data_IF_336508625901
#
_entry.id   IF_336508625901
#
_cell.length_a   1.000
_cell.length_b   1.000
_cell.length_c   1.000
_cell.angle_alpha   90.00
_cell.angle_beta   90.00
_cell.angle_gamma   90.00
#
_symmetry.space_group_name_H-M   'P 1'
#
loop_
_entity.id
_entity.type
_entity.pdbx_description
1 polymer ?
#
# COMPACT_ATOMS: atom_id res chain seq x y z
N UNK A 1 36.50 -13.74 31.70
CA UNK A 1 35.16 -14.67 31.66
C UNK A 1 34.74 -14.16 32.28
N UNK A 2 33.31 -14.43 31.55
CA UNK A 2 31.57 -14.22 31.47
C UNK A 2 31.35 -15.43 32.89
N UNK A 3 30.66 -15.10 34.12
CA UNK A 3 30.57 -15.87 34.86
C UNK A 3 29.65 -16.52 34.31
N UNK A 4 29.41 -17.90 34.24
CA UNK A 4 28.25 -19.02 33.97
C UNK A 4 27.11 -18.57 34.70
N UNK A 5 26.02 -18.08 34.00
CA UNK A 5 24.93 -17.80 34.34
C UNK A 5 24.82 -16.56 34.02
N UNK A 6 25.31 -15.68 33.57
CA UNK A 6 24.98 -14.51 33.17
C UNK A 6 24.35 -14.73 31.62
N UNK A 7 22.88 -14.62 31.51
CA UNK A 7 22.01 -14.07 30.47
C UNK A 7 21.68 -12.79 30.53
N UNK A 8 22.05 -12.00 29.53
CA UNK A 8 21.89 -10.75 28.94
C UNK A 8 20.14 -10.54 28.67
N UNK A 9 19.92 -9.48 29.78
CA UNK A 9 18.26 -9.64 29.86
C UNK A 9 17.75 -8.75 28.32
N UNK A 10 16.75 -9.37 28.07
CA UNK A 10 16.22 -8.52 26.84
C UNK A 10 15.86 -7.37 26.66
N UNK A 11 15.61 -6.61 28.09
CA UNK A 11 15.01 -5.56 28.31
C UNK A 11 16.35 -4.16 28.51
N UNK A 12 17.93 -4.47 28.02
CA UNK A 12 18.74 -3.89 28.38
C UNK A 12 18.70 -3.07 26.95
N UNK A 13 17.99 -3.56 26.09
CA UNK A 13 18.60 -3.02 24.49
C UNK A 13 17.52 -2.23 24.10
N UNK A 14 15.91 -1.96 25.04
CA UNK A 14 15.59 -0.89 24.08
C UNK A 14 15.35 0.40 25.36
N UNK A 15 14.86 1.43 24.38
CA UNK A 15 15.22 2.53 25.43
C UNK A 15 13.53 2.89 26.74
N UNK A 16 13.39 3.86 27.58
CA UNK A 16 12.89 4.11 28.20
C UNK A 16 11.34 4.11 27.65
N UNK A 17 11.13 4.57 26.47
CA UNK A 17 10.24 5.16 25.56
C UNK A 17 9.39 3.59 25.34
N UNK A 18 10.25 2.36 24.96
CA UNK A 18 9.37 1.26 24.07
C UNK A 18 8.68 0.53 26.02
N UNK A 19 8.94 1.03 26.45
CA UNK A 19 8.70 0.34 28.41
C UNK A 19 7.00 -0.01 27.76
N UNK A 20 6.55 -1.42 27.57
CA UNK A 20 5.20 -1.79 27.60
C UNK A 20 5.26 -2.47 26.18
N UNK A 21 5.80 -2.01 25.18
CA UNK A 21 5.87 -3.01 23.45
C UNK A 21 6.56 -4.08 23.39
N UNK A 22 5.95 -4.84 23.18
CA UNK A 22 6.28 -6.46 22.90
C UNK A 22 7.29 -6.29 21.36
N UNK A 23 8.40 -7.60 21.82
CA UNK A 23 9.13 -7.88 20.98
C UNK A 23 8.82 -9.19 19.89
N UNK A 24 9.46 -9.66 18.93
CA UNK A 24 9.20 -10.64 18.43
C UNK A 24 8.52 -12.28 19.29
N UNK A 25 9.47 -12.44 20.53
CA UNK A 25 9.16 -12.92 21.40
C UNK A 25 8.04 -13.17 22.32
N UNK A 26 7.45 -11.95 22.26
CA UNK A 26 5.85 -11.93 22.80
C UNK A 26 4.94 -11.45 22.18
N UNK A 27 3.88 -12.92 21.50
CA UNK A 27 2.72 -12.33 21.28
C UNK A 27 1.89 -10.96 21.51
N UNK A 28 2.24 -9.91 20.40
CA UNK A 28 1.40 -8.47 20.76
C UNK A 28 -0.18 -9.03 20.27
N UNK A 29 -0.77 -7.52 19.58
CA UNK A 29 -2.20 -7.60 19.48
C UNK A 29 -2.50 -6.54 18.70
N UNK A 30 -3.39 -6.80 17.61
CA UNK A 30 -3.92 -5.91 16.68
C UNK A 30 -5.16 -4.94 17.13
N UNK A 31 -5.07 -4.25 17.81
CA UNK A 31 -6.17 -3.09 18.36
C UNK A 31 -7.22 -2.78 17.12
N UNK A 32 -8.61 -2.19 17.42
CA UNK A 32 -9.10 -1.68 16.15
C UNK A 32 -8.53 -0.34 15.66
N UNK A 33 -9.01 -0.82 14.59
CA UNK A 33 -8.29 0.74 14.20
C UNK A 33 -9.66 1.59 12.86
N UNK A 34 -11.11 1.02 13.38
CA UNK A 34 -12.31 1.63 13.19
C UNK A 34 -12.33 3.26 14.11
N UNK A 35 -12.84 4.06 13.49
CA UNK A 35 -13.11 5.33 14.09
C UNK A 35 -14.65 5.53 13.99
N UNK A 36 -15.23 5.98 15.33
CA UNK A 36 -16.28 6.29 15.05
C UNK A 36 -16.58 7.80 14.01
N UNK A 37 -17.95 7.39 13.50
CA UNK A 37 -18.94 8.28 12.37
C UNK A 37 -18.33 9.70 13.08
N UNK A 38 -18.73 10.47 13.98
CA UNK A 38 -18.49 12.01 14.62
C UNK A 38 -17.33 12.38 14.89
N UNK A 39 -16.49 11.51 15.40
CA UNK A 39 -15.17 11.31 15.14
C UNK A 39 -14.27 11.84 13.66
N UNK A 40 -15.21 11.46 12.69
CA UNK A 40 -13.92 11.26 11.23
C UNK A 40 -14.81 12.36 10.66
N UNK A 41 -16.13 13.01 11.11
CA UNK A 41 -16.80 14.08 10.14
C UNK A 41 -16.23 15.25 11.63
N UNK A 42 -15.98 15.52 13.02
CA UNK A 42 -15.32 16.35 13.56
C UNK A 42 -13.76 17.04 12.54
N UNK A 43 -13.08 15.57 12.67
CA UNK A 43 -11.42 16.07 11.54
C UNK A 43 -11.89 16.24 10.39
N UNK A 44 -12.89 15.61 9.58
CA UNK A 44 -12.66 16.15 8.35
C UNK A 44 -13.56 17.70 8.28
N UNK A 45 -14.38 18.14 9.12
CA UNK A 45 -15.00 19.71 9.02
C UNK A 45 -13.10 20.50 9.73
N UNK A 46 -12.23 19.96 10.26
CA UNK A 46 -11.21 20.57 10.17
C UNK A 46 -10.12 20.47 9.80
N UNK A 47 -10.27 19.58 9.00
CA UNK A 47 -9.02 19.23 7.65
C UNK A 47 -9.27 19.58 6.24
N UNK A 48 -10.60 20.38 6.42
CA UNK A 48 -11.42 21.45 5.39
C UNK A 48 -11.41 22.53 5.33
N UNK A 49 -11.17 23.18 6.67
CA UNK A 49 -11.33 24.83 7.04
C UNK A 49 -9.84 25.55 6.77
N UNK A 50 -10.24 26.64 6.62
CA UNK A 50 -9.11 27.51 6.65
C UNK A 50 -9.69 28.57 7.32
N UNK A 51 -8.56 29.64 8.14
CA UNK A 51 -9.06 30.31 8.78
C UNK A 51 -9.58 31.86 8.22
N UNK A 52 -10.14 32.88 8.92
CA UNK A 52 -11.31 33.92 8.75
C UNK A 52 -10.33 34.77 8.01
N UNK A 53 -10.33 35.08 6.67
CA UNK A 53 -8.99 36.15 6.09
C UNK A 53 -8.08 35.24 5.03
N UNK A 54 -7.93 34.09 5.00
CA UNK A 54 -6.99 33.20 4.39
C UNK A 54 -7.26 32.77 3.01
N UNK A 55 -6.30 33.75 2.40
CA UNK A 55 -6.32 34.15 0.81
C UNK A 55 -5.64 32.72 0.29
N UNK A 56 -6.47 31.52 0.55
CA UNK A 56 -6.24 29.91 -0.31
C UNK A 56 -6.44 30.32 -2.14
N UNK A 57 -5.51 29.81 -2.53
CA UNK A 57 -5.88 29.33 -4.40
C UNK A 57 -6.84 28.76 -4.43
N UNK A 58 -7.48 29.21 -5.44
CA UNK A 58 -8.81 29.18 -5.92
C UNK A 58 -9.19 27.83 -6.60
N UNK A 59 -7.88 27.21 -6.67
CA UNK A 59 -8.06 25.55 -7.05
C UNK A 59 -8.40 24.72 -5.63
N UNK A 60 -7.84 25.43 -4.77
CA UNK A 60 -7.64 24.68 -3.80
C UNK A 60 -9.36 24.54 -2.75
N UNK A 61 -9.67 25.83 -3.24
CA UNK A 61 -10.93 25.67 -2.42
C UNK A 61 -11.94 24.87 -3.33
N UNK A 62 -11.86 24.34 -4.40
CA UNK A 62 -13.20 23.69 -4.41
C UNK A 62 -12.26 22.12 -3.79
N UNK A 63 -10.95 21.57 -3.64
CA UNK A 63 -10.69 20.41 -3.11
C UNK A 63 -11.18 20.49 -1.62
N UNK A 64 -10.82 21.73 -0.89
CA UNK A 64 -11.32 21.19 0.67
C UNK A 64 -12.76 21.33 0.35
N UNK A 65 -13.62 22.49 -0.48
CA UNK A 65 -15.10 21.94 0.04
C UNK A 65 -15.57 20.31 -0.53
N UNK A 66 -14.76 19.73 -1.81
CA UNK A 66 -14.98 18.23 -1.76
C UNK A 66 -14.66 17.29 -1.11
N UNK A 67 -13.59 17.58 0.04
CA UNK A 67 -13.30 17.06 1.06
C UNK A 67 -14.27 17.13 2.03
N UNK A 68 -15.08 18.61 2.40
CA UNK A 68 -15.89 19.01 3.35
C UNK A 68 -17.15 17.55 2.76
N UNK A 69 -17.52 18.16 1.40
CA UNK A 69 -18.71 17.56 1.28
C UNK A 69 -18.41 15.69 1.67
N UNK A 70 -17.64 15.16 0.73
CA UNK A 70 -17.40 13.70 1.17
C UNK A 70 -17.57 12.90 2.35
N UNK A 71 -16.70 13.90 3.40
CA UNK A 71 -16.61 13.26 4.54
C UNK A 71 -17.77 13.44 5.39
N UNK A 72 -18.38 14.99 5.54
CA UNK A 72 -19.51 15.70 6.44
C UNK A 72 -20.52 15.38 6.10
N UNK A 73 -20.68 15.98 4.90
CA UNK A 73 -22.20 16.09 4.55
C UNK A 73 -23.07 14.77 4.17
N UNK A 74 -22.19 14.09 2.87
CA UNK A 74 -22.44 12.69 2.73
C UNK A 74 -21.71 11.58 2.88
N UNK A 75 -20.80 11.24 3.55
CA UNK A 75 -20.14 10.35 3.87
C UNK A 75 -19.67 9.00 2.66
N UNK A 76 -19.57 9.63 1.94
CA UNK A 76 -19.78 9.03 0.61
C UNK A 76 -18.48 9.67 -0.79
N UNK A 77 -17.77 8.48 -1.07
CA UNK A 77 -16.93 9.19 -2.00
C UNK A 77 -15.41 9.97 -2.11
N UNK A 78 -14.81 9.44 -0.41
CA UNK A 78 -13.80 9.54 0.51
C UNK A 78 -12.59 9.49 -0.47
N UNK A 79 -12.05 10.00 -1.37
CA UNK A 79 -10.56 9.71 -1.83
C UNK A 79 -9.37 9.66 -0.85
N UNK A 80 -8.53 9.30 -1.64
CA UNK A 80 -6.81 8.74 -1.38
C UNK A 80 -6.25 10.02 -0.29
N UNK A 81 -6.29 10.79 -0.60
CA UNK A 81 -5.61 11.97 -0.03
C UNK A 81 -6.37 12.31 1.57
N UNK A 82 -7.63 12.24 0.82
CA UNK A 82 -8.87 12.66 2.58
C UNK A 82 -8.62 11.27 3.70
N UNK A 83 -8.14 10.30 2.88
CA UNK A 83 -8.40 9.29 4.21
C UNK A 83 -7.12 9.44 4.74
N UNK A 84 -6.18 9.49 4.01
CA UNK A 84 -4.64 10.16 4.02
C UNK A 84 -5.25 11.01 5.81
N UNK A 85 -5.79 12.37 5.32
CA UNK A 85 -5.67 13.20 5.94
C UNK A 85 -6.45 12.63 7.44
N UNK A 86 -8.02 11.62 7.15
CA UNK A 86 -8.06 11.18 8.34
C UNK A 86 -7.53 10.23 9.49
N UNK A 87 -6.80 9.38 8.91
CA UNK A 87 -6.22 8.48 9.47
C UNK A 87 -4.88 9.31 10.41
N UNK A 88 -4.23 10.52 9.82
CA UNK A 88 -3.50 11.30 10.22
C UNK A 88 -4.08 11.96 11.46
N UNK A 89 -5.50 12.99 11.02
CA UNK A 89 -6.16 13.32 12.16
C UNK A 89 -6.67 13.04 13.43
N UNK A 90 -7.28 11.24 12.78
CA UNK A 90 -7.47 10.47 14.12
C UNK A 90 -6.76 10.19 15.21
N UNK A 91 -5.23 9.87 14.67
CA UNK A 91 -4.22 9.77 15.33
C UNK A 91 -3.11 10.56 16.23
N UNK A 92 -3.37 11.75 15.61
CA UNK A 92 -3.30 13.07 16.25
C UNK A 92 -4.08 13.54 17.64
N UNK A 93 -5.38 13.41 17.14
CA UNK A 93 -6.59 13.22 18.41
C UNK A 93 -6.14 12.50 19.59
N UNK A 94 -6.14 11.30 19.02
CA UNK A 94 -5.52 9.78 20.13
C UNK A 94 -3.94 10.50 20.59
N UNK A 95 -3.39 11.66 20.46
CA UNK A 95 -2.34 11.57 21.09
C UNK A 95 -1.10 11.07 20.74
N UNK A 96 -1.03 10.43 19.55
CA UNK A 96 0.39 10.34 18.39
C UNK A 96 0.63 10.81 17.89
N UNK A 97 1.95 11.30 17.50
CA UNK A 97 2.80 12.05 16.70
C UNK A 97 2.96 11.78 15.71
N UNK A 98 2.66 11.82 14.42
CA UNK A 98 2.65 12.01 13.22
C UNK A 98 3.87 13.02 12.52
N UNK A 99 4.74 11.98 12.07
CA UNK A 99 5.65 12.66 10.97
C UNK A 99 5.94 12.20 9.66
N UNK A 100 5.72 13.28 8.48
CA UNK A 100 6.20 12.96 7.36
C UNK A 100 7.24 13.78 6.46
N UNK A 101 8.21 12.68 6.10
CA UNK A 101 9.24 13.56 5.56
C UNK A 101 9.87 12.97 4.02
N UNK A 102 9.77 14.18 3.37
CA UNK A 102 10.38 13.38 1.49
C UNK A 102 9.85 14.97 1.02
N UNK A 103 10.86 14.69 -0.47
CA UNK A 103 10.75 15.51 -1.26
C UNK A 103 9.54 16.17 -1.80
N UNK A 104 8.98 17.28 -1.76
CA UNK A 104 7.51 17.87 -1.80
C UNK A 104 6.51 17.34 -1.06
N UNK A 105 6.81 16.43 -0.16
CA UNK A 105 5.44 16.04 0.91
C UNK A 105 4.08 16.96 1.60
N UNK A 106 4.60 18.26 1.56
CA UNK A 106 3.87 19.11 1.96
C UNK A 106 2.51 19.03 1.15
N UNK A 107 3.00 19.47 -0.27
CA UNK A 107 2.03 20.27 -1.37
C UNK A 107 2.00 17.81 -1.89
N UNK A 108 2.44 17.41 -1.74
CA UNK A 108 2.18 16.02 -2.40
C UNK A 108 3.03 16.26 -4.01
N UNK A 109 3.93 15.17 -4.80
CA UNK A 109 4.28 15.15 -5.84
C UNK A 109 3.34 15.14 -6.86
N UNK A 110 1.91 14.37 -6.81
CA UNK A 110 1.11 14.62 -7.42
C UNK A 110 0.12 15.66 -7.06
N UNK A 111 0.11 16.65 -6.30
CA UNK A 111 -0.47 17.50 -5.86
C UNK A 111 -1.58 17.19 -5.34
N UNK A 112 -1.69 16.12 -4.51
CA UNK A 112 -3.07 15.84 -3.96
C UNK A 112 -2.95 15.74 -2.45
N UNK A 113 -1.97 16.10 -1.85
CA UNK A 113 -1.97 15.84 -0.20
C UNK A 113 -2.58 17.44 0.82
N UNK A 114 -1.36 18.42 0.08
CA UNK A 114 -2.06 19.60 0.65
C UNK A 114 -1.94 19.70 1.84
N UNK A 115 -1.33 19.27 2.83
CA UNK A 115 -0.98 19.12 4.55
C UNK A 115 -1.00 20.43 4.68
N UNK A 116 -0.15 21.19 4.18
CA UNK A 116 0.86 22.84 3.94
C UNK A 116 -0.24 23.57 3.17
N UNK A 117 -0.93 24.71 3.50
CA UNK A 117 -1.79 25.50 2.81
C UNK A 117 -0.81 26.68 2.87
N UNK A 118 -0.84 27.58 1.48
CA UNK A 118 -0.09 28.34 1.65
C UNK A 118 -1.11 30.46 1.35
N UNK A 119 -1.45 31.27 2.07
CA UNK A 119 -1.47 32.08 1.45
C UNK A 119 -1.14 32.94 0.43
N UNK A 120 -2.14 33.31 -0.79
CA UNK A 120 -1.71 34.04 -1.87
C UNK A 120 -1.42 35.21 -1.95
N UNK A 121 -1.43 36.00 -0.80
CA UNK A 121 -0.79 37.67 -0.84
C UNK A 121 -0.14 37.52 0.02
N UNK A 122 0.36 37.00 1.19
CA UNK A 122 1.20 37.21 1.94
C UNK A 122 2.19 36.01 2.23
N UNK A 123 1.79 34.50 2.02
CA UNK A 123 2.78 33.31 1.97
C UNK A 123 2.65 32.99 3.38
N UNK A 124 1.90 33.11 4.15
CA UNK A 124 1.81 32.58 5.82
C UNK A 124 1.36 31.03 5.14
N UNK A 125 2.07 30.21 5.73
CA UNK A 125 1.60 28.54 6.31
C UNK A 125 0.40 28.26 7.13
N UNK A 126 -0.34 27.70 6.52
CA UNK A 126 -1.40 26.95 7.51
C UNK A 126 -1.65 25.73 7.66
N UNK A 127 -1.94 25.07 8.44
CA UNK A 127 -1.50 23.50 8.44
C UNK A 127 -2.68 23.13 9.46
N UNK A 128 -3.75 22.67 8.89
CA UNK A 128 -4.99 22.45 8.95
C UNK A 128 -5.06 21.22 10.24
N UNK A 129 -4.24 19.88 10.10
CA UNK A 129 -3.76 19.00 10.46
C UNK A 129 -2.85 19.05 11.91
N UNK A 130 -2.74 20.56 12.31
CA UNK A 130 -1.72 20.98 13.45
C UNK A 130 -3.35 22.18 14.34
N UNK A 131 -4.05 21.83 13.96
CA UNK A 131 -5.47 22.34 14.28
C UNK A 131 -6.56 21.49 14.25
N UNK A 132 -6.70 20.05 14.61
CA UNK A 132 -7.47 19.49 14.82
C UNK A 132 -7.99 18.87 16.25
N UNK A 133 -7.75 19.59 17.27
CA UNK A 133 -8.23 19.49 18.51
C UNK A 133 -7.05 20.22 19.37
N UNK A 134 -7.27 20.51 20.84
CA UNK A 134 -6.78 21.96 21.72
C UNK A 134 -5.64 20.70 22.17
N UNK A 135 -5.88 19.21 22.65
CA UNK A 135 -5.20 18.22 23.02
C UNK A 135 -4.63 17.18 22.31
N UNK A 136 -4.49 17.51 20.83
CA UNK A 136 -3.63 16.77 20.12
C UNK A 136 -2.21 16.58 19.92
N UNK A 137 -1.54 15.85 19.51
CA UNK A 137 -0.30 15.59 19.92
C UNK A 137 0.44 16.44 18.17
N UNK A 138 1.32 16.49 18.26
CA UNK A 138 2.32 17.06 17.38
C UNK A 138 1.66 16.64 15.83
N UNK A 139 1.75 17.39 14.70
CA UNK A 139 2.02 17.24 13.35
C UNK A 139 3.25 18.09 12.76
N UNK A 140 3.81 16.90 11.98
CA UNK A 140 4.89 17.48 11.60
C UNK A 140 5.65 16.78 10.65
N UNK A 141 5.43 18.03 8.79
CA UNK A 141 5.67 17.55 8.29
C UNK A 141 6.75 18.45 7.29
N UNK A 142 7.79 17.38 6.23
CA UNK A 142 8.53 18.57 5.88
C UNK A 142 9.12 18.33 4.60
N UNK A 143 8.87 18.96 3.84
CA UNK A 143 9.95 18.88 2.66
C UNK A 143 11.35 18.98 2.85
N UNK A 144 11.69 17.45 2.24
CA UNK A 144 13.02 17.49 2.68
C UNK A 144 13.96 17.77 1.62
N UNK A 145 15.39 18.30 1.85
CA UNK A 145 16.67 17.99 1.01
C UNK A 145 16.18 16.83 -0.14
N UNK A 146 16.62 17.27 -1.49
CA UNK A 146 16.90 16.18 -2.67
C UNK A 146 17.68 14.83 -2.38
N UNK A 147 17.61 14.48 -1.39
CA UNK A 147 18.54 13.42 -0.93
C UNK A 147 17.82 12.14 0.02
N UNK A 148 17.77 11.25 -1.05
CA UNK A 148 16.87 10.03 0.09
C UNK A 148 17.56 9.45 1.00
N UNK A 149 18.91 8.85 0.61
CA UNK A 149 19.77 8.36 1.53
C UNK A 149 19.78 8.77 2.78
N UNK A 150 20.39 9.74 3.04
CA UNK A 150 20.47 10.78 4.35
C UNK A 150 19.54 10.76 5.07
N UNK A 151 17.99 11.41 4.34
CA UNK A 151 16.95 11.56 4.80
C UNK A 151 15.76 10.44 5.59
N UNK A 152 16.26 9.55 4.52
CA UNK A 152 15.64 7.59 4.99
C UNK A 152 16.11 7.39 6.25
N UNK A 153 17.69 7.48 6.31
CA UNK A 153 18.46 6.91 7.60
C UNK A 153 17.95 8.26 8.92
N UNK A 154 17.75 9.41 8.58
CA UNK A 154 17.07 9.91 9.54
C UNK A 154 16.13 10.13 10.15
N UNK A 155 15.31 9.41 9.25
CA UNK A 155 13.78 9.12 9.61
C UNK A 155 13.68 7.47 10.35
N UNK A 156 14.81 6.60 9.73
CA UNK A 156 14.66 5.36 10.33
C UNK A 156 15.36 5.58 12.01
N UNK A 157 16.09 6.71 12.20
CA UNK A 157 16.53 7.13 13.91
C UNK A 157 15.70 7.77 14.39
N UNK A 158 14.64 8.18 14.06
CA UNK A 158 13.98 8.85 14.59
C UNK A 158 12.53 8.01 15.03
N UNK A 159 12.71 6.94 13.97
CA UNK A 159 11.31 5.55 14.16
C UNK A 159 11.84 4.93 15.19
N UNK A 160 13.07 4.77 15.55
CA UNK A 160 13.24 3.96 16.71
C UNK A 160 13.43 4.35 18.41
N UNK A 161 13.38 5.70 18.06
CA UNK A 161 13.46 6.46 19.41
C UNK A 161 11.80 6.60 20.20
N UNK A 162 10.84 6.98 19.55
CA UNK A 162 9.49 6.84 20.16
C UNK A 162 8.59 5.54 18.93
N UNK A 163 8.42 4.65 19.56
CA UNK A 163 7.29 3.26 19.04
C UNK A 163 6.01 4.08 19.12
N UNK A 164 5.94 5.16 19.60
CA UNK A 164 4.06 5.98 20.11
C UNK A 164 4.46 6.82 18.97
N UNK A 165 4.40 6.77 17.53
CA UNK A 165 4.76 7.85 16.61
C UNK A 165 5.01 7.24 15.18
N UNK A 166 3.98 7.51 14.48
CA UNK A 166 4.17 7.55 12.93
C UNK A 166 4.83 8.58 12.35
N UNK A 167 6.05 7.32 12.03
CA UNK A 167 6.76 7.84 11.30
C UNK A 167 7.34 7.48 9.87
N UNK A 168 7.06 8.63 9.04
CA UNK A 168 6.61 8.20 7.28
C UNK A 168 7.50 8.74 6.32
N UNK A 169 8.42 8.19 5.56
CA UNK A 169 9.20 8.62 4.43
C UNK A 169 8.06 8.22 3.28
N UNK A 170 8.37 9.41 2.57
CA UNK A 170 7.95 9.13 1.01
C UNK A 170 8.95 9.84 0.28
N UNK A 171 9.09 8.50 -1.15
CA UNK A 171 9.39 9.02 -2.38
C UNK A 171 8.68 9.87 -2.80
N UNK A 172 9.49 10.15 -3.75
CA UNK A 172 8.78 11.64 -4.86
C UNK A 172 8.03 10.50 -5.66
N UNK A 173 9.27 9.44 -6.51
CA UNK A 173 8.64 8.15 -7.19
C UNK A 173 9.44 6.85 -6.33
N UNK A 174 8.49 5.97 -6.26
CA UNK A 174 8.91 4.82 -5.61
C UNK A 174 10.22 4.38 -6.18
N UNK A 175 10.67 4.61 -7.67
CA UNK A 175 11.83 4.15 -8.87
C UNK A 175 13.22 4.62 -7.44
N UNK A 176 13.08 5.81 -6.95
CA UNK A 176 14.50 6.60 -6.85
C UNK A 176 14.46 5.87 -5.29
N UNK A 177 14.23 4.97 -4.65
CA UNK A 177 14.45 4.51 -2.95
C UNK A 177 15.34 3.58 -3.21
N UNK A 178 15.92 3.32 -4.92
CA UNK A 178 16.92 2.71 -4.63
C UNK A 178 18.43 3.26 -4.39
N UNK A 179 18.48 4.84 -4.01
CA UNK A 179 19.50 5.49 -3.75
C UNK A 179 19.73 5.08 -2.10
N UNK A 180 18.67 4.62 -1.81
CA UNK A 180 18.71 4.37 -0.02
C UNK A 180 18.97 3.04 0.24
N UNK A 181 19.43 2.36 -0.51
CA UNK A 181 19.35 0.24 -0.54
C UNK A 181 20.33 -0.18 0.40
N UNK A 182 21.08 1.22 1.08
CA UNK A 182 21.96 -0.13 2.34
C UNK A 182 21.56 0.43 3.62
N UNK A 183 20.28 1.79 3.68
CA UNK A 183 19.35 1.72 4.56
C UNK A 183 18.52 0.55 4.62
N UNK A 184 18.10 0.61 3.16
CA UNK A 184 16.94 -0.66 3.22
C UNK A 184 17.16 -1.88 3.90
N UNK A 185 18.22 -2.07 3.12
CA UNK A 185 18.92 -3.62 4.07
C UNK A 185 19.69 -4.01 4.54
N UNK A 186 20.47 -2.84 5.07
CA UNK A 186 21.41 -3.37 6.86
C UNK A 186 21.01 -2.64 7.43
N UNK A 187 19.24 -2.29 7.64
CA UNK A 187 18.44 -1.52 8.90
C UNK A 187 17.14 -2.08 8.37
N UNK A 188 16.64 -1.44 8.01
CA UNK A 188 15.17 -1.84 7.47
C UNK A 188 14.57 -2.93 7.83
N UNK A 189 15.38 -3.52 6.78
CA UNK A 189 14.98 -5.42 6.36
C UNK A 189 15.50 -6.39 7.32
N UNK A 190 16.56 -5.70 8.35
CA UNK A 190 17.49 -7.01 9.18
C UNK A 190 18.00 -6.15 10.66
N UNK A 191 17.77 -4.97 10.60
CA UNK A 191 17.64 -4.61 12.18
C UNK A 191 17.44 -4.91 13.52
N UNK A 192 16.13 -5.88 13.53
CA UNK A 192 14.86 -6.18 14.50
C UNK A 192 16.14 -7.56 15.01
N UNK A 193 16.42 -8.59 13.69
CA UNK A 193 17.21 -9.98 13.88
C UNK A 193 18.27 -9.62 13.99
N UNK A 194 19.37 -8.63 13.68
CA UNK A 194 20.64 -8.39 13.95
C UNK A 194 20.79 -7.59 15.74
N UNK A 195 20.02 -7.25 15.75
CA UNK A 195 20.36 -5.98 17.04
C UNK A 195 18.96 -6.03 18.02
N UNK A 196 17.67 -6.61 17.33
CA UNK A 196 16.37 -6.78 18.27
C UNK A 196 15.82 -5.13 18.12
N UNK A 197 16.34 -4.06 17.29
CA UNK A 197 15.62 -2.51 16.84
C UNK A 197 14.49 -2.64 16.16
N UNK A 198 13.58 -3.10 17.04
CA UNK A 198 12.18 -2.71 15.83
C UNK A 198 12.05 -1.29 15.50
N UNK A 199 11.27 -0.91 14.42
CA UNK A 199 10.96 0.04 14.04
C UNK A 199 9.65 0.15 13.26
N UNK A 200 8.82 1.24 13.80
CA UNK A 200 7.26 1.30 13.06
C UNK A 200 7.28 2.33 11.42
N UNK A 201 8.54 2.71 11.02
CA UNK A 201 8.83 3.31 9.98
C UNK A 201 8.45 3.02 8.60
N UNK A 202 7.34 3.94 8.20
CA UNK A 202 6.68 3.94 7.14
C UNK A 202 7.93 3.99 5.43
N UNK A 203 7.69 3.06 4.90
CA UNK A 203 8.17 4.10 3.57
C UNK A 203 6.93 3.96 2.58
N UNK A 204 6.25 4.87 1.91
CA UNK A 204 5.43 5.05 0.69
C UNK A 204 6.34 5.50 -0.13
N UNK A 205 5.99 4.24 -1.38
CA UNK A 205 6.94 4.44 -2.93
C UNK A 205 5.34 4.19 -3.90
N UNK A 206 5.56 5.47 -4.30
CA UNK A 206 4.56 6.22 -5.65
C UNK A 206 4.92 4.64 -7.09
N UNK A 207 3.79 4.40 -6.94
CA UNK A 207 4.02 3.29 -8.32
C UNK A 207 2.85 2.85 -8.97
N UNK A 208 3.16 2.44 -10.30
CA UNK A 208 1.98 2.18 -11.46
C UNK A 208 2.61 2.47 -12.89
N UNK A 209 2.40 0.96 -13.68
CA UNK A 209 2.73 1.05 -14.92
C UNK A 209 1.54 2.13 -15.67
N UNK A 210 1.95 3.45 -15.90
CA UNK A 210 1.22 4.66 -16.37
C UNK A 210 1.69 5.33 -17.82
N UNK A 211 2.70 4.72 -18.63
CA UNK A 211 3.45 4.98 -20.01
C UNK A 211 4.09 6.40 -19.22
N UNK A 212 4.37 6.58 -18.12
CA UNK A 212 5.70 7.73 -18.03
C UNK A 212 7.07 7.24 -18.55
N UNK A 213 7.35 5.96 -18.57
CA UNK A 213 8.79 5.85 -19.31
C UNK A 213 9.25 4.79 -17.52
N UNK A 214 10.61 4.52 -17.68
CA UNK A 214 11.31 3.70 -16.86
C UNK A 214 11.68 4.37 -15.63
N UNK A 215 11.84 5.77 -15.43
CA UNK A 215 11.76 6.42 -13.73
C UNK A 215 10.80 6.56 -12.64
N UNK A 216 9.73 6.19 -13.46
CA UNK A 216 7.99 6.31 -12.69
C UNK A 216 7.36 5.79 -12.67
N UNK A 217 7.81 4.27 -13.22
CA UNK A 217 6.80 3.02 -12.77
C UNK A 217 6.51 1.76 -11.93
N UNK A 218 8.09 1.92 -11.69
CA UNK A 218 8.60 0.68 -10.68
C UNK A 218 9.51 0.90 -9.18
N UNK A 219 8.76 1.17 -8.13
CA UNK A 219 9.21 0.86 -6.99
C UNK A 219 9.73 -0.19 -6.67
N UNK A 220 9.77 -1.24 -7.94
CA UNK A 220 10.59 -2.33 -7.51
C UNK A 220 10.52 -3.37 -6.26
N UNK A 221 8.87 -3.37 -6.55
CA UNK A 221 8.26 -4.28 -5.67
C UNK A 221 8.89 -5.92 -5.65
N UNK A 222 9.75 -6.17 -6.06
CA UNK A 222 10.20 -8.04 -6.48
C UNK A 222 11.41 -7.42 -5.50
N UNK A 223 12.20 -6.12 -5.28
CA UNK A 223 13.04 -6.47 -4.58
C UNK A 223 12.77 -6.56 -2.69
N UNK A 224 11.77 -5.91 -2.65
CA UNK A 224 11.37 -5.60 -1.07
C UNK A 224 10.66 -7.20 -0.58
N UNK A 225 10.20 -7.43 -1.43
CA UNK A 225 10.06 -9.30 -1.12
C UNK A 225 10.92 -10.46 -1.24
N UNK A 226 11.98 -10.04 -2.21
CA UNK A 226 13.19 -11.16 -1.81
C UNK A 226 14.20 -10.57 -0.68
N UNK A 227 13.96 -9.72 0.20
CA UNK A 227 14.46 -9.14 1.20
C UNK A 227 13.66 -9.65 2.36
N UNK A 228 12.61 -10.44 2.10
CA UNK A 228 11.72 -10.68 3.05
C UNK A 228 11.89 -12.02 3.69
N UNK A 229 11.63 -12.22 5.13
CA UNK A 229 11.86 -13.92 5.38
C UNK A 229 10.09 -14.88 6.28
N UNK A 230 9.29 -14.50 4.80
CA UNK A 230 8.86 -15.48 4.67
C UNK A 230 8.85 -16.17 3.89
N UNK A 231 8.91 -17.84 4.27
CA UNK A 231 9.18 -18.73 3.56
C UNK A 231 8.12 -19.57 2.57
N UNK A 232 8.48 -19.81 1.40
CA UNK A 232 7.28 -20.17 0.23
C UNK A 232 6.72 -21.53 0.81
N UNK A 233 8.03 -22.36 1.63
CA UNK A 233 7.79 -23.43 1.59
C UNK A 233 7.15 -23.94 2.89
N UNK A 234 6.74 -23.14 3.52
CA UNK A 234 5.97 -23.31 4.93
C UNK A 234 4.76 -22.09 5.16
N UNK A 235 3.85 -22.63 5.47
CA UNK A 235 2.51 -22.01 6.04
C UNK A 235 2.73 -21.66 7.70
N UNK A 236 3.11 -20.72 7.91
CA UNK A 236 3.28 -20.59 9.19
C UNK A 236 1.64 -20.53 10.03
N UNK A 237 2.02 -20.24 11.34
CA UNK A 237 0.83 -20.57 12.02
C UNK A 237 -0.25 -19.38 11.91
N UNK A 238 -1.37 -19.75 11.16
CA UNK A 238 -2.14 -18.62 10.63
C UNK A 238 -3.37 -19.00 11.86
N UNK A 239 -3.63 -17.78 12.83
CA UNK A 239 -3.97 -17.59 13.97
C UNK A 239 -4.92 -16.63 13.25
N UNK A 240 -6.69 -16.28 14.08
CA UNK A 240 -7.45 -15.23 13.04
C UNK A 240 -7.31 -14.13 12.75
N UNK A 241 -6.43 -13.50 13.45
CA UNK A 241 -6.06 -12.15 13.46
C UNK A 241 -4.78 -11.41 12.64
N UNK A 242 -3.68 -12.54 12.37
CA UNK A 242 -2.89 -12.28 11.34
C UNK A 242 -1.25 -11.90 12.14
N UNK A 243 -1.83 -11.66 13.54
CA UNK A 243 -0.81 -10.71 14.09
C UNK A 243 0.52 -11.82 14.04
N UNK A 244 0.74 -12.84 14.43
CA UNK A 244 1.65 -13.85 14.83
C UNK A 244 2.46 -13.86 13.57
N UNK A 245 1.92 -13.96 12.17
CA UNK A 245 2.87 -13.72 10.95
C UNK A 245 3.39 -12.50 10.74
N UNK A 246 2.81 -11.81 11.11
CA UNK A 246 3.52 -10.30 10.83
C UNK A 246 4.22 -9.84 11.67
N UNK A 247 4.11 -10.13 13.28
CA UNK A 247 5.05 -10.29 13.98
C UNK A 247 6.57 -10.93 13.92
N UNK A 248 6.22 -12.43 13.42
CA UNK A 248 7.44 -13.10 12.94
C UNK A 248 8.28 -12.15 11.63
N UNK A 249 7.93 -11.97 10.29
CA UNK A 249 8.51 -11.47 9.41
C UNK A 249 8.87 -10.22 9.32
N UNK A 250 10.21 -10.21 9.12
CA UNK A 250 11.18 -8.98 8.99
C UNK A 250 10.17 -7.68 8.73
N UNK A 251 9.38 -7.74 8.06
CA UNK A 251 8.72 -6.19 7.11
C UNK A 251 7.26 -6.88 6.72
N UNK A 252 6.91 -5.96 6.57
CA UNK A 252 5.19 -6.11 5.53
C UNK A 252 5.68 -5.42 4.26
N UNK A 253 5.18 -5.88 3.22
CA UNK A 253 4.67 -5.33 1.95
C UNK A 253 3.48 -5.52 1.77
N UNK A 254 3.00 -4.31 1.46
CA UNK A 254 1.51 -3.84 1.28
C UNK A 254 1.42 -3.15 -0.12
N UNK A 255 0.37 -3.31 -1.04
CA UNK A 255 -0.31 -2.91 -2.17
C UNK A 255 -1.40 -2.44 -2.15
N UNK A 256 -2.02 -1.27 -1.16
CA UNK A 256 -3.05 -0.90 -0.83
C UNK A 256 -4.13 -0.63 -2.40
N UNK A 257 -5.31 -0.98 -2.24
CA UNK A 257 -6.04 -0.52 -3.67
C UNK A 257 -7.30 0.49 -3.32
N UNK A 258 -7.60 0.58 -1.60
CA UNK A 258 -8.38 1.38 -1.71
C UNK A 258 -8.26 2.29 -0.62
N UNK A 259 -8.96 3.58 -0.66
CA UNK A 259 -8.68 4.85 0.37
C UNK A 259 -8.90 4.69 2.05
N UNK A 260 -10.05 3.78 2.35
CA UNK A 260 -10.35 3.27 3.25
C UNK A 260 -9.20 2.28 4.29
N UNK A 261 -8.83 1.18 2.88
CA UNK A 261 -7.71 0.08 3.52
C UNK A 261 -6.64 0.94 3.83
N UNK A 262 -6.00 1.96 3.07
CA UNK A 262 -4.76 2.94 3.38
C UNK A 262 -4.73 3.57 4.59
N UNK A 263 -6.37 3.95 5.00
CA UNK A 263 -6.65 4.62 6.08
C UNK A 263 -6.58 3.55 7.77
N UNK A 264 -6.80 2.52 7.23
CA UNK A 264 -6.65 1.28 8.20
C UNK A 264 -5.31 0.79 8.51
N UNK A 265 -4.56 0.26 7.85
CA UNK A 265 -3.10 0.07 7.35
C UNK A 265 -2.22 1.32 8.52
N UNK A 266 -2.45 2.64 7.98
CA UNK A 266 -2.12 3.91 8.39
C UNK A 266 -1.60 3.47 9.68
N UNK A 267 -3.31 3.57 10.57
CA UNK A 267 -3.56 3.61 12.09
C UNK A 267 -3.08 2.45 12.77
N UNK A 268 -2.99 0.82 12.01
CA UNK A 268 -2.83 0.00 11.98
C UNK A 268 -0.97 -0.22 12.64
N UNK A 269 -0.62 0.75 12.04
CA UNK A 269 1.47 0.81 12.47
C UNK A 269 1.30 1.05 13.55
N UNK A 270 0.52 2.08 14.16
CA UNK A 270 0.17 2.23 16.24
C UNK A 270 -0.45 1.77 16.75
N UNK A 271 -1.72 1.00 16.57
CA UNK A 271 -2.49 0.29 16.99
C UNK A 271 -2.00 -0.99 17.16
N UNK A 272 -1.01 -0.86 17.61
CA UNK A 272 -0.11 -2.22 17.91
C UNK A 272 0.55 -2.21 18.91
N UNK A 273 0.68 -3.12 19.97
CA UNK A 273 1.53 -3.08 20.96
C UNK A 273 3.02 -3.36 20.40
N UNK A 274 3.32 -3.66 19.11
CA UNK A 274 4.75 -3.55 18.62
C UNK A 274 5.29 -3.11 16.91
N UNK A 275 6.24 -3.14 16.86
CA UNK A 275 6.45 -2.31 15.46
C UNK A 275 7.52 -2.74 14.80
N UNK A 276 6.83 -3.03 13.16
CA UNK A 276 7.27 -3.74 12.37
C UNK A 276 7.30 -2.57 10.98
N UNK A 277 8.47 -2.12 9.94
CA UNK A 277 8.87 -1.71 9.11
C UNK A 277 7.26 -2.06 8.20
N UNK A 278 7.04 -0.92 7.45
CA UNK A 278 6.01 -0.95 6.27
C UNK A 278 6.50 -0.60 4.82
N UNK A 279 7.07 -1.46 4.18
CA UNK A 279 7.11 -1.10 3.02
C UNK A 279 5.29 -0.79 2.30
N UNK A 280 5.16 0.52 1.82
CA UNK A 280 3.65 0.56 1.30
C UNK A 280 3.87 0.99 -0.31
N UNK A 281 3.77 0.36 -1.23
CA UNK A 281 3.51 0.58 -2.68
C UNK A 281 2.56 1.75 -2.60
N UNK A 282 2.36 2.66 -2.57
CA UNK A 282 1.54 3.76 -2.96
C UNK A 282 1.27 4.35 -4.04
N UNK A 283 -0.31 4.75 -4.77
CA UNK A 283 -0.37 5.11 -5.98
C UNK A 283 -0.58 6.30 -6.51
N UNK A 284 -0.49 6.34 -7.74
CA UNK A 284 -0.18 7.84 -9.18
C UNK A 284 -1.69 8.05 -8.96
N UNK A 285 -1.61 6.82 -10.00
CA UNK A 285 -3.57 7.30 -10.89
C UNK A 285 -4.35 7.51 -9.66
N UNK A 286 -4.52 6.44 -8.52
CA UNK A 286 -5.22 5.99 -8.21
C UNK A 286 -5.88 7.18 -7.14
N UNK A 287 -4.81 7.98 -6.93
CA UNK A 287 -5.10 9.48 -5.99
C UNK A 287 -6.55 10.68 -6.62
N UNK A 288 -6.68 10.07 -7.76
CA UNK A 288 -7.99 10.81 -8.66
C UNK A 288 -8.82 9.91 -9.07
N UNK A 289 -8.48 8.80 -8.85
CA UNK A 289 -9.29 7.35 -10.15
C UNK A 289 -10.80 7.40 -8.68
N UNK A 290 -12.28 7.79 -9.98
CA UNK A 290 -13.48 8.02 -9.10
C UNK A 290 -13.71 6.85 -8.49
N UNK A 291 -13.60 5.83 -9.22
CA UNK A 291 -13.91 4.14 -8.59
C UNK A 291 -13.27 3.88 -7.29
N UNK A 292 -11.57 4.79 -7.53
CA UNK A 292 -10.94 4.59 -6.28
C UNK A 292 -11.22 5.47 -5.19
N UNK A 293 -12.89 5.38 -4.90
CA UNK A 293 -13.07 5.57 -3.51
C UNK A 293 -13.68 4.98 -2.45
N UNK A 294 -13.78 5.20 -1.03
CA UNK A 294 -14.41 4.88 0.16
C UNK A 294 -15.86 5.71 0.89
N UNK A 295 -16.76 4.68 0.99
CA UNK A 295 -17.95 5.27 1.93
C UNK A 295 -17.51 5.06 3.84
N UNK A 296 -18.87 6.04 3.83
CA UNK A 296 -17.72 6.11 6.11
C UNK A 296 -18.03 5.02 6.21
N UNK A 297 -18.77 3.73 6.20
CA UNK A 297 -18.59 2.73 6.47
C UNK A 297 -17.50 1.82 6.48
N UNK A 298 -16.76 2.03 5.54
CA UNK A 298 -15.08 1.14 5.35
C UNK A 298 -14.59 1.34 6.45
N UNK A 299 -14.51 2.90 7.05
CA UNK A 299 -13.68 3.67 7.73
C UNK A 299 -14.07 3.30 9.66
N UNK A 300 -15.42 3.11 9.69
CA UNK A 300 -16.08 3.14 10.79
C UNK A 300 -16.62 1.39 11.09
N UNK A 301 -16.76 0.43 10.25
CA UNK A 301 -16.85 -0.99 10.68
C UNK A 301 -16.05 -1.67 10.50
N UNK A 302 -15.00 -1.60 9.80
CA UNK A 302 -14.29 -2.53 9.03
C UNK A 302 -12.18 -2.23 9.58
N UNK A 303 -11.52 -2.92 9.46
CA UNK A 303 -10.21 -2.70 9.58
C UNK A 303 -9.54 -2.81 8.25
N UNK A 304 -8.21 -3.28 8.77
CA UNK A 304 -7.61 -3.65 7.25
C UNK A 304 -7.68 -4.58 6.39
N UNK A 305 -7.47 -4.72 5.63
CA UNK A 305 -8.16 -5.79 4.90
C UNK A 305 -6.40 -6.30 3.89
N UNK A 306 -6.21 -7.83 4.20
CA UNK A 306 -5.38 -8.40 3.83
C UNK A 306 -5.26 -8.50 2.38
N UNK A 307 -6.86 -9.23 2.12
CA UNK A 307 -7.21 -9.99 0.68
C UNK A 307 -8.66 -8.73 0.38
N UNK A 308 -9.26 -8.56 -0.72
CA UNK A 308 -9.99 -7.69 -0.62
C UNK A 308 -11.00 -8.96 -1.43
N UNK A 309 -12.02 -9.51 -1.58
CA UNK A 309 -12.96 -10.34 -2.32
C UNK A 309 -12.98 -10.13 -3.04
N UNK A 310 -14.28 -10.49 -3.75
CA UNK A 310 -15.06 -10.32 -5.17
C UNK A 310 -16.42 -9.56 -4.46
N UNK A 311 -17.19 -8.73 -5.00
CA UNK A 311 -18.38 -7.95 -4.28
C UNK A 311 -19.49 -7.86 -5.50
N UNK A 312 -18.78 -8.51 -6.61
CA UNK A 312 -20.14 -8.17 -7.52
C UNK A 312 -21.56 -8.94 -7.50
N UNK A 313 -22.61 -8.26 -7.89
CA UNK A 313 -24.10 -9.12 -7.47
C UNK A 313 -24.60 -10.02 -8.76
N UNK A 314 -23.73 -9.56 -10.09
CA UNK A 314 -23.95 -10.01 -11.40
C UNK A 314 -23.26 -11.27 -12.22
N UNK A 315 -22.38 -12.23 -11.17
CA UNK A 315 -21.65 -12.89 -11.55
C UNK A 315 -22.61 -14.27 -11.81
N UNK A 316 -21.91 -15.26 -12.02
CA UNK A 316 -22.52 -16.62 -12.10
C UNK A 316 -22.31 -17.44 -11.08
N UNK A 317 -23.03 -18.09 -10.50
CA UNK A 317 -22.86 -19.21 -9.20
C UNK A 317 -21.50 -19.22 -9.08
N UNK A 318 -21.43 -19.71 -7.63
CA UNK A 318 -20.21 -19.95 -7.00
C UNK A 318 -19.22 -21.05 -7.95
N UNK A 319 -19.88 -22.57 -8.22
CA UNK A 319 -19.71 -23.45 -8.63
C UNK A 319 -19.61 -23.17 -10.64
N UNK A 320 -19.49 -22.63 -11.19
CA UNK A 320 -19.86 -22.14 -12.49
C UNK A 320 -18.41 -20.99 -12.62
N UNK A 321 -18.01 -20.35 -12.03
CA UNK A 321 -17.07 -19.73 -12.15
C UNK A 321 -15.63 -20.26 -12.33
N UNK A 322 -14.90 -20.27 -13.32
CA UNK A 322 -14.48 -20.58 -14.36
C UNK A 322 -12.80 -20.48 -14.08
N UNK A 323 -12.61 -19.14 -13.47
CA UNK A 323 -11.50 -18.32 -13.07
C UNK A 323 -11.51 -17.58 -11.89
N UNK A 324 -9.97 -17.75 -10.90
CA UNK A 324 -9.83 -16.47 -9.92
C UNK A 324 -8.80 -15.66 -10.42
N UNK A 325 -9.02 -14.72 -10.70
CA UNK A 325 -7.52 -13.73 -10.83
C UNK A 325 -7.43 -13.06 -9.62
N UNK A 326 -6.22 -13.53 -9.19
CA UNK A 326 -5.43 -12.74 -8.10
C UNK A 326 -4.75 -11.79 -8.72
N UNK A 327 -4.83 -10.33 -8.06
CA UNK A 327 -3.90 -9.26 -8.40
C UNK A 327 -3.79 -8.30 -7.27
N UNK A 328 -3.09 -7.42 -7.33
CA UNK A 328 -2.66 -6.63 -6.87
C UNK A 328 -2.62 -4.83 -7.21
N UNK A 329 -2.74 -3.44 -6.03
CA UNK A 329 -2.83 -2.39 -6.44
C UNK A 329 -3.88 -2.30 -8.07
N UNK A 330 -3.09 -1.13 -8.59
CA UNK A 330 -4.21 -0.17 -10.01
C UNK A 330 -4.58 -1.38 -11.05
N UNK A 331 -3.89 -2.55 -11.32
CA UNK A 331 -4.12 -3.29 -12.19
C UNK A 331 -5.94 -3.95 -12.23
N UNK A 332 -6.31 -4.07 -10.73
CA UNK A 332 -7.79 -4.31 -10.76
C UNK A 332 -8.40 -3.57 -11.10
N UNK A 333 -8.43 -2.41 -11.29
CA UNK A 333 -9.10 -1.71 -11.41
C UNK A 333 -9.31 -1.37 -13.23
N UNK A 334 -8.31 -2.01 -13.88
CA UNK A 334 -7.99 -1.78 -15.42
C UNK A 334 -8.87 -2.92 -15.83
N UNK A 335 -8.70 -4.32 -15.35
CA UNK A 335 -9.22 -5.16 -15.10
C UNK A 335 -10.59 -5.75 -15.11
N UNK A 336 -11.30 -4.91 -13.56
CA UNK A 336 -12.90 -5.02 -13.50
C UNK A 336 -13.21 -3.95 -14.58
N UNK A 337 -12.78 -2.85 -14.90
CA UNK A 337 -13.36 -2.42 -16.62
C UNK A 337 -13.58 -3.13 -17.63
N UNK A 338 -11.89 -3.78 -17.73
CA UNK A 338 -12.36 -4.62 -18.75
C UNK A 338 -13.55 -5.85 -19.08
N UNK A 339 -14.00 -6.36 -18.06
CA UNK A 339 -14.31 -7.59 -17.45
C UNK A 339 -15.88 -6.98 -17.64
N UNK A 340 -16.23 -5.80 -17.25
CA UNK A 340 -17.09 -4.98 -17.30
C UNK A 340 -17.97 -4.75 -18.95
N UNK A 341 -16.91 -4.62 -19.60
CA UNK A 341 -17.20 -3.72 -20.87
C UNK A 341 -17.31 -5.49 -21.59
N UNK A 342 -16.72 -6.20 -21.68
CA UNK A 342 -16.88 -7.72 -21.88
C UNK A 342 -17.97 -8.62 -22.02
N UNK A 343 -18.85 -7.95 -20.61
CA UNK A 343 -19.87 -8.77 -20.14
C UNK A 343 -19.42 -10.27 -19.40
N UNK A 344 -18.10 -10.17 -19.00
CA UNK A 344 -17.66 -11.29 -18.31
C UNK A 344 -18.22 -11.68 -17.00
N UNK A 345 -18.81 -13.18 -16.52
CA UNK A 345 -19.30 -13.27 -15.07
C UNK A 345 -18.76 -14.39 -14.93
N UNK A 346 -18.38 -15.44 -15.25
CA UNK A 346 -17.53 -16.73 -14.80
C UNK A 346 -16.12 -16.06 -14.65
N UNK A 347 -15.70 -15.09 -14.18
CA UNK A 347 -14.16 -14.75 -13.74
C UNK A 347 -14.64 -13.97 -12.45
N UNK A 348 -13.50 -14.41 -11.19
CA UNK A 348 -14.10 -13.31 -9.84
C UNK A 348 -12.37 -12.45 -10.36
N UNK A 349 -11.92 -11.53 -9.43
CA UNK A 349 -11.25 -10.26 -9.57
C UNK A 349 -11.17 -10.37 -8.21
N UNK A 350 -9.82 -10.82 -7.29
CA UNK A 350 -9.56 -10.65 -6.34
C UNK A 350 -8.13 -10.44 -5.93
N UNK A 351 -8.17 -9.10 -5.00
CA UNK A 351 -7.03 -8.46 -4.44
C UNK A 351 -6.16 -8.84 -3.08
N UNK A 352 -4.94 -8.98 -3.06
CA UNK A 352 -4.39 -9.47 -2.32
C UNK A 352 -3.53 -8.02 -2.16
N UNK A 353 -4.10 -7.42 -0.93
CA UNK A 353 -3.43 -6.29 -0.37
C UNK A 353 -2.31 -5.92 0.43
N UNK A 354 -1.96 -7.39 0.87
CA UNK A 354 -0.95 -7.58 1.65
C UNK A 354 -0.30 -8.53 0.97
N UNK A 355 0.90 -8.28 0.41
CA UNK A 355 1.88 -9.54 -0.18
C UNK A 355 2.82 -10.21 1.17
N UNK A 356 3.18 -9.40 1.68
CA UNK A 356 4.20 -9.87 2.65
C UNK A 356 3.84 -9.33 4.27
N UNK A 357 3.46 -10.20 5.05
CA UNK A 357 3.58 -11.68 5.11
C UNK A 357 2.68 -12.18 4.18
N UNK A 358 2.20 -13.30 3.20
CA UNK A 358 1.62 -13.79 2.42
C UNK A 358 -0.36 -14.50 3.26
N UNK A 359 -1.02 -13.86 2.44
CA UNK A 359 -2.26 -14.72 2.78
C UNK A 359 -2.76 -15.99 3.03
N UNK A 360 -2.11 -16.89 3.53
CA UNK A 360 -2.06 -18.07 3.04
C UNK A 360 -3.60 -18.75 3.21
N UNK A 361 -4.11 -18.13 4.20
CA UNK A 361 -5.28 -19.12 5.15
C UNK A 361 -6.66 -18.04 4.38
N UNK A 362 -6.29 -16.75 3.61
CA UNK A 362 -7.47 -16.40 2.58
C UNK A 362 -7.55 -17.03 0.98
N UNK A 363 -6.18 -16.94 0.67
CA UNK A 363 -5.88 -17.64 -0.38
C UNK A 363 -6.36 -18.86 -0.42
N UNK A 364 -6.12 -20.15 0.41
CA UNK A 364 -6.78 -21.19 0.37
C UNK A 364 -8.19 -20.72 0.54
N UNK A 365 -8.94 -20.50 1.63
CA UNK A 365 -10.33 -20.29 1.73
C UNK A 365 -11.45 -19.54 0.34
N UNK A 366 -10.54 -18.39 -0.36
CA UNK A 366 -10.93 -18.04 -1.54
C UNK A 366 -11.37 -18.96 -2.86
N UNK A 367 -9.75 -20.10 -2.83
CA UNK A 367 -9.96 -20.95 -3.85
C UNK A 367 -10.81 -22.47 -3.45
N UNK A 368 -10.89 -22.52 -2.17
CA UNK A 368 -12.20 -23.20 -1.95
C UNK A 368 -13.71 -22.89 -1.99
N UNK A 369 -13.91 -21.52 -2.18
CA UNK A 369 -15.19 -20.87 -2.77
C UNK A 369 -15.75 -20.77 -3.79
N UNK A 370 -14.65 -21.51 -4.92
CA UNK A 370 -14.86 -21.95 -6.56
C UNK A 370 -13.94 -22.72 -6.51
N UNK A 371 -14.43 -23.98 -6.35
CA UNK A 371 -13.71 -25.11 -6.34
C UNK A 371 -13.40 -25.75 -7.76
N UNK A 372 -13.77 -25.16 -8.72
CA UNK A 372 -14.14 -25.23 -10.55
C UNK A 372 -12.74 -24.34 -10.99
N UNK A 373 -12.71 -23.43 -10.27
CA UNK A 373 -11.64 -22.09 -10.92
C UNK A 373 -10.34 -22.49 -10.94
N UNK A 374 -9.64 -22.38 -12.56
CA UNK A 374 -8.26 -22.27 -12.86
C UNK A 374 -7.77 -21.00 -11.96
N UNK A 375 -6.31 -21.33 -11.30
CA UNK A 375 -6.01 -20.08 -10.58
C UNK A 375 -4.91 -19.11 -11.52
N UNK A 376 -5.09 -17.59 -11.71
CA UNK A 376 -4.11 -16.80 -12.60
C UNK A 376 -3.89 -15.59 -12.08
N UNK A 377 -2.33 -15.35 -11.62
CA UNK A 377 -2.09 -14.27 -11.40
C UNK A 377 -1.73 -13.08 -12.53
N UNK A 378 -2.85 -12.07 -12.57
CA UNK A 378 -1.94 -10.55 -12.71
C UNK A 378 -1.72 -10.16 -12.54
N UNK A 379 -0.51 -9.43 -13.04
CA UNK A 379 -0.17 -7.72 -12.68
C UNK A 379 0.54 -7.30 -13.81
N UNK A 380 0.80 -6.03 -13.95
CA UNK A 380 1.37 -4.88 -14.87
C UNK A 380 2.63 -5.67 -14.99
N UNK A 381 3.28 -5.61 -13.99
CA UNK A 381 4.51 -5.45 -13.71
C UNK A 381 5.59 -6.46 -14.69
N UNK A 382 6.83 -6.77 -15.66
CA UNK A 382 7.57 -7.55 -15.88
C UNK A 382 7.52 -8.80 -15.43
N UNK A 383 7.39 -9.74 -15.92
CA UNK A 383 7.45 -11.43 -15.50
C UNK A 383 8.74 -11.36 -14.21
N UNK A 384 9.78 -10.98 -14.59
CA UNK A 384 11.26 -10.67 -13.49
C UNK A 384 10.73 -10.04 -12.22
N UNK A 385 9.80 -8.77 -12.16
CA UNK A 385 9.43 -8.01 -11.69
C UNK A 385 8.28 -8.02 -10.57
N UNK A 386 7.62 -6.94 -9.85
CA UNK A 386 6.53 -7.20 -9.33
C UNK A 386 6.40 -8.20 -8.35
N UNK A 387 5.49 -8.97 -7.98
CA UNK A 387 5.09 -9.57 -7.11
C UNK A 387 5.10 -10.94 -7.50
N UNK A 388 5.38 -11.71 -9.06
CA UNK A 388 5.10 -13.05 -9.27
C UNK A 388 5.76 -14.18 -8.73
N UNK A 389 7.04 -13.46 -8.70
CA UNK A 389 8.47 -14.46 -7.90
C UNK A 389 7.97 -14.73 -6.66
N UNK A 390 7.50 -13.75 -6.09
CA UNK A 390 6.85 -14.36 -4.14
C UNK A 390 5.99 -14.93 -4.11
N UNK A 391 4.76 -14.49 -5.10
CA UNK A 391 3.31 -15.09 -4.75
C UNK A 391 3.17 -16.65 -5.15
N UNK A 392 4.10 -16.92 -6.51
CA UNK A 392 3.50 -18.17 -7.37
C UNK A 392 4.05 -19.55 -6.56
N UNK A 393 5.43 -19.79 -5.59
CA UNK A 393 5.59 -20.14 -4.57
C UNK A 393 4.40 -20.77 -3.92
N UNK A 394 4.12 -19.57 -3.13
CA UNK A 394 3.45 -19.00 -2.11
C UNK A 394 1.64 -20.09 -1.89
N UNK A 395 1.47 -19.44 -3.24
CA UNK A 395 0.08 -19.92 -3.82
C UNK A 395 -0.20 -21.76 -4.04
N UNK A 396 1.36 -22.09 -4.67
CA UNK A 396 1.30 -23.60 -4.58
C UNK A 396 1.02 -24.18 -2.90
N UNK A 397 2.02 -23.42 -2.00
CA UNK A 397 1.95 -24.31 -0.81
C UNK A 397 0.67 -23.56 -0.10
N UNK A 398 -0.02 -22.49 -0.59
CA UNK A 398 -1.57 -22.77 -0.02
C UNK A 398 -2.54 -23.80 -0.38
N UNK A 399 -2.27 -23.72 -1.26
CA UNK A 399 -2.95 -24.63 -2.53
C UNK A 399 -2.76 -26.43 -2.49
N UNK A 400 -1.55 -26.64 -1.46
CA UNK A 400 -0.84 -28.69 -1.12
C UNK A 400 -2.29 -28.98 -1.31
N UNK A 401 -3.36 -29.29 -0.04
CA UNK A 401 -4.75 -29.58 -0.14
C UNK A 401 -5.48 -30.02 -1.50
N UNK A 402 -5.41 -28.76 -2.43
CA UNK A 402 -6.20 -28.69 -3.88
C UNK A 402 -4.87 -29.36 -4.80
N UNK A 403 -4.44 -30.47 -4.40
CA UNK A 403 -3.45 -31.07 -5.42
C UNK A 403 -2.57 -29.99 -5.93
N UNK A 404 -2.26 -28.88 -5.14
CA UNK A 404 -1.05 -27.89 -5.27
C UNK A 404 -1.18 -27.20 -6.20
N UNK A 405 -2.42 -26.88 -6.97
CA UNK A 405 -3.06 -25.72 -7.91
C UNK A 405 -1.89 -24.65 -8.46
N UNK A 406 -1.64 -24.49 -9.11
CA UNK A 406 -1.08 -23.61 -9.64
C UNK A 406 -1.31 -22.19 -10.41
N UNK A 407 -0.42 -20.92 -9.97
CA UNK A 407 -1.20 -19.88 -11.02
C UNK A 407 -0.49 -19.53 -12.15
N UNK A 408 -1.29 -19.46 -13.14
CA UNK A 408 -1.08 -18.80 -14.37
C UNK A 408 -0.50 -17.30 -14.31
N UNK A 409 0.57 -17.10 -14.84
CA UNK A 409 1.07 -15.90 -14.64
C UNK A 409 0.85 -15.07 -16.16
N UNK A 410 -0.32 -14.12 -15.69
CA UNK A 410 -0.46 -13.12 -17.10
C UNK A 410 0.04 -11.29 -16.46
N UNK A 411 0.93 -10.73 -17.28
CA UNK A 411 1.50 -9.60 -17.31
C UNK A 411 2.67 -9.63 -18.10
N UNK A 412 3.63 -8.46 -18.66
CA UNK A 412 4.89 -7.81 -19.35
C UNK A 412 5.61 -9.22 -19.60
N UNK A 413 5.90 -9.32 -20.49
CA UNK A 413 7.56 -9.85 -20.92
C UNK A 413 8.14 -9.59 -19.42
N UNK A 414 9.42 -10.83 -19.82
CA UNK A 414 10.45 -10.17 -18.85
C UNK A 414 11.75 -9.08 -19.49
N UNK A 415 11.68 -8.19 -18.52
CA UNK A 415 12.78 -6.93 -19.18
C UNK A 415 13.80 -6.50 -18.51
N UNK A 416 14.91 -5.88 -19.01
CA UNK A 416 16.01 -5.00 -18.17
C UNK A 416 15.81 -3.92 -17.52
N UNK A 417 14.44 -3.04 -18.41
CA UNK A 417 14.29 -1.89 -18.13
C UNK A 417 12.98 -1.83 -16.94
N UNK A 418 12.75 -1.25 -16.21
CA UNK A 418 11.44 -1.44 -15.78
C UNK A 418 10.10 -1.40 -16.11
N UNK A 419 10.32 -0.54 -17.47
CA UNK A 419 8.80 -0.33 -18.00
C UNK A 419 10.01 0.27 -19.23
N UNK A 420 9.04 0.53 -20.61
CA UNK A 420 9.01 0.92 -21.99
C UNK A 420 9.18 2.46 -21.70
N UNK A 421 9.85 3.22 -22.37
CA UNK A 421 9.99 4.72 -23.24
C UNK A 421 9.17 4.66 -23.65
N UNK A 422 8.05 3.95 -24.54
CA UNK A 422 7.52 4.58 -25.89
C UNK A 422 5.77 4.02 -25.06
N UNK A 423 4.83 4.97 -25.57
CA UNK A 423 3.58 4.93 -25.16
C UNK A 423 3.01 3.95 -26.21
N UNK A 424 3.30 4.19 -27.49
CA UNK A 424 2.22 2.79 -27.97
C UNK A 424 2.67 1.02 -27.51
N UNK A 425 3.86 0.70 -27.21
CA UNK A 425 4.19 -0.35 -26.76
C UNK A 425 3.95 -0.44 -25.09
N UNK A 426 3.49 0.68 -24.49
CA UNK A 426 2.69 0.43 -23.36
C UNK A 426 1.53 0.16 -23.30
N UNK A 427 0.76 0.41 -24.50
CA UNK A 427 -0.59 0.79 -24.69
C UNK A 427 -0.60 -0.77 -25.07
N UNK A 428 -0.05 -1.14 -25.74
CA UNK A 428 -0.19 -2.50 -26.36
C UNK A 428 0.18 -3.79 -25.89
N UNK A 429 1.21 -3.45 -24.62
CA UNK A 429 1.11 -4.31 -23.47
C UNK A 429 -0.40 -4.58 -22.34
N UNK A 430 -0.34 -3.39 -22.32
CA UNK A 430 -2.13 -3.18 -21.62
C UNK A 430 -3.29 -4.08 -22.36
N UNK A 431 -3.34 -3.86 -23.66
CA UNK A 431 -4.37 -3.99 -24.03
C UNK A 431 -3.89 -5.86 -24.12
N UNK A 432 -2.90 -6.48 -24.41
CA UNK A 432 -2.77 -7.88 -24.19
C UNK A 432 -2.91 -8.26 -22.92
N UNK A 433 -2.36 -7.45 -21.68
CA UNK A 433 -2.76 -8.08 -20.24
C UNK A 433 -3.89 -8.16 -19.95
N UNK A 434 -4.95 -7.59 -20.79
CA UNK A 434 -6.45 -7.43 -20.49
C UNK A 434 -7.11 -8.51 -21.20
N UNK A 435 -6.34 -8.76 -22.66
CA UNK A 435 -7.03 -9.38 -23.73
C UNK A 435 -6.76 -10.61 -22.77
N UNK A 436 -4.97 -11.34 -22.25
CA UNK A 436 -5.11 -12.86 -21.95
C UNK A 436 -6.33 -12.89 -20.72
N UNK A 437 -6.08 -12.07 -19.67
CA UNK A 437 -6.28 -11.95 -18.26
C UNK A 437 -7.99 -12.84 -18.82
N UNK A 438 -8.61 -12.74 -20.02
CA UNK A 438 -10.07 -12.73 -19.82
C UNK A 438 -10.15 -13.72 -21.02
N UNK A 439 -9.15 -14.49 -21.73
CA UNK A 439 -9.34 -15.44 -22.86
C UNK A 439 -9.53 -16.92 -22.52
N UNK A 440 -10.61 -17.22 -23.19
CA UNK A 440 -11.23 -18.82 -23.17
C UNK A 440 -10.16 -20.20 -22.53
N UNK A 441 -9.07 -19.92 -23.54
CA UNK A 441 -7.56 -20.59 -23.12
C UNK A 441 -6.15 -19.97 -23.11
N UNK A 442 -6.14 -20.20 -22.06
CA UNK A 442 -4.58 -19.15 -21.95
C UNK A 442 -3.46 -19.96 -21.98
N UNK A 443 -2.26 -19.75 -22.68
CA UNK A 443 -0.83 -20.41 -22.29
C UNK A 443 0.26 -18.90 -22.55
N UNK A 444 1.06 -19.35 -21.75
CA UNK A 444 1.74 -17.77 -21.40
C UNK A 444 3.22 -18.07 -22.66
N UNK A 445 2.79 -16.98 -23.74
CA UNK A 445 3.70 -16.89 -24.71
C UNK A 445 4.19 -15.51 -24.66
N UNK A 446 5.68 -15.27 -25.17
CA UNK A 446 6.02 -13.97 -25.38
C UNK A 446 5.62 -13.02 -26.17
N UNK A 447 5.82 -12.03 -25.92
CA UNK A 447 4.78 -11.28 -26.81
C UNK A 447 6.40 -10.41 -27.72
N UNK A 448 5.62 -11.13 -29.14
CA UNK A 448 6.91 -9.92 -30.09
C UNK A 448 6.06 -8.90 -31.09
N UNK A 449 6.79 -7.72 -31.00
CA UNK A 449 6.24 -6.51 -31.41
C UNK A 449 7.22 -5.83 -32.16
N UNK A 450 6.74 -5.29 -33.12
CA UNK A 450 7.40 -5.17 -34.69
C UNK A 450 6.93 -3.24 -34.29
N UNK A 451 8.04 -2.37 -33.61
CA UNK A 451 7.72 -1.04 -33.25
C UNK A 451 7.76 -0.26 -34.30
N UNK A 452 7.80 -0.56 -35.58
CA UNK A 452 7.14 0.16 -36.88
C UNK A 452 5.96 -0.17 -36.85
N UNK A 453 5.69 -1.40 -36.89
CA UNK A 453 4.05 -1.56 -36.99
C UNK A 453 3.13 -1.27 -35.87
N UNK A 454 3.36 -0.99 -34.61
CA UNK A 454 3.01 -0.37 -33.36
C UNK A 454 2.98 0.89 -33.69
N UNK A 455 4.03 1.66 -34.36
CA UNK A 455 3.93 3.22 -34.74
C UNK A 455 2.87 3.29 -35.75
N UNK A 456 3.24 2.78 -36.87
CA UNK A 456 2.02 2.67 -38.04
C UNK A 456 0.42 2.49 -38.06
N UNK A 457 0.53 2.42 -36.77
CA UNK A 457 -0.98 2.39 -35.98
C UNK A 457 -1.42 3.38 -35.38
N UNK A 458 -0.39 3.57 -34.82
CA UNK A 458 -1.03 5.01 -34.25
C UNK A 458 -1.11 6.15 -34.75
N UNK A 459 -0.24 6.64 -35.81
CA UNK A 459 -0.33 7.48 -37.10
C UNK A 459 -1.43 7.28 -37.97
N UNK A 460 -1.91 6.45 -37.75
CA UNK A 460 -3.45 6.24 -38.82
C UNK A 460 -4.85 6.14 -38.20
N UNK A 461 -4.80 6.65 -36.48
CA UNK A 461 -5.49 6.95 -35.84
C UNK A 461 -5.78 8.76 -35.35
#
# INVERSE_FOLDING_TARGET
>A
AKSEGFRPPPSSWFGSQWSGYKTKFQLGKNEHTAVPPETLKEIGTRISEVPAGFNIHKNLVRVMRNKHKAVVETGKGIDWATAEALAFGTLLNEGTHVRLSGQDVERGTFSQRHAVLHDQRNETKYIPLNNVSPKQAAFSIYNSNLSEYAVLGFELGYSMENPNSLVIWEAQFGDFANTCQVIIDQFISSGEQKWLRGTGLVMLLPHGFEGQGPEHSSARLERYLQLCDDDPDFIPEMESTGVKQIQDVNMQVVVPSTPANYFHLLRRQIRRDFRKPLICISPKSLLRLPQCASDMDAFTDNGFQRLIGEHREDLAPEEEIKRIIFCCGRVYYDLDKARTDQGVKDVVIIRIEQICPFPYDQVLKTSNRYPNAEIMWVQEEPQNMGAWSYVAPRIVTSLKDLNGKEATYVGRNAAASPATGTPAIHKAEVDHILKDAFSESFEHQKWEWSISELMAKVEKK
#
